data_IF_509683544273
#
_entry.id   IF_509683544273
#
_cell.length_a   1.000
_cell.length_b   1.000
_cell.length_c   1.000
_cell.angle_alpha   90.00
_cell.angle_beta   90.00
_cell.angle_gamma   90.00
#
_symmetry.space_group_name_H-M   'P 1'
#
loop_
_entity.id
_entity.type
_entity.pdbx_description
1 polymer ?
#
# COMPACT_ATOMS: atom_id res chain seq x y z
N UNK A 1 1.78 -4.91 -18.73
CA UNK A 1 0.93 -3.03 -18.08
C UNK A 1 1.61 -3.41 -16.36
N UNK A 2 2.51 -2.19 -16.32
CA UNK A 2 2.90 -2.39 -15.00
C UNK A 2 1.54 -1.07 -14.35
N UNK A 3 0.51 -1.73 -13.39
CA UNK A 3 -0.13 -1.00 -12.86
C UNK A 3 -0.51 -0.34 -11.52
N UNK A 4 1.07 -0.51 -10.98
CA UNK A 4 1.86 -0.48 -9.98
C UNK A 4 2.39 0.76 -10.13
N UNK A 5 2.68 1.45 -8.80
CA UNK A 5 3.21 2.67 -8.21
C UNK A 5 5.04 2.24 -8.40
N UNK A 6 5.96 3.11 -9.35
CA UNK A 6 7.25 2.71 -8.77
C UNK A 6 7.77 3.87 -7.79
N UNK A 7 8.86 3.28 -6.95
CA UNK A 7 9.11 4.54 -6.09
C UNK A 7 10.75 4.80 -6.97
N UNK A 8 11.10 4.94 -7.94
CA UNK A 8 12.23 5.37 -8.74
C UNK A 8 11.35 6.31 -9.54
N UNK A 9 11.42 7.76 -9.39
CA UNK A 9 11.22 8.93 -9.93
C UNK A 9 11.64 8.80 -11.47
N UNK A 10 12.47 8.65 -11.94
CA UNK A 10 13.15 8.23 -13.42
C UNK A 10 12.15 7.21 -14.20
N UNK A 11 11.54 6.09 -13.50
CA UNK A 11 10.91 5.36 -14.01
C UNK A 11 9.64 5.33 -14.14
N UNK A 12 9.07 6.82 -13.17
CA UNK A 12 7.74 7.21 -13.63
C UNK A 12 7.82 8.24 -14.65
N UNK A 13 8.60 8.97 -15.09
CA UNK A 13 8.92 9.96 -16.09
C UNK A 13 8.97 9.46 -17.29
N UNK A 14 9.05 8.19 -17.48
CA UNK A 14 9.26 7.00 -18.62
C UNK A 14 7.50 6.29 -18.56
N UNK A 15 6.87 6.15 -18.02
CA UNK A 15 5.84 5.86 -17.95
C UNK A 15 4.84 6.57 -19.52
N UNK A 16 4.36 5.83 -20.35
CA UNK A 16 4.08 6.23 -21.70
C UNK A 16 2.58 6.18 -21.73
N UNK A 17 1.29 5.89 -19.98
CA UNK A 17 -0.04 5.79 -20.35
C UNK A 17 -0.15 7.09 -19.16
N UNK A 18 -0.92 8.41 -19.64
CA UNK A 18 -0.47 9.39 -18.95
C UNK A 18 -1.55 9.28 -18.12
N UNK A 19 -2.82 8.47 -17.99
CA UNK A 19 -3.79 8.36 -16.79
C UNK A 19 -3.02 7.53 -15.62
N UNK A 20 -1.81 6.61 -15.77
CA UNK A 20 -0.71 5.76 -14.40
C UNK A 20 -0.30 6.94 -14.43
N UNK A 21 0.69 7.52 -15.38
CA UNK A 21 1.54 8.64 -14.93
C UNK A 21 0.99 9.44 -13.80
N UNK A 22 0.04 10.46 -14.01
CA UNK A 22 -0.18 11.56 -13.87
C UNK A 22 -1.59 11.13 -12.29
N UNK A 23 -2.07 9.18 -11.87
CA UNK A 23 -2.85 9.44 -11.02
C UNK A 23 -2.59 9.46 -9.62
N UNK A 24 -3.26 9.97 -9.05
CA UNK A 24 -3.20 10.69 -7.56
C UNK A 24 -2.97 9.43 -6.96
N UNK A 25 -4.39 8.10 -7.65
CA UNK A 25 -4.36 7.14 -6.86
C UNK A 25 -2.98 6.48 -6.45
N UNK A 26 -2.08 6.41 -8.07
CA UNK A 26 -0.79 5.25 -8.20
C UNK A 26 0.53 6.03 -7.11
N UNK A 27 0.58 7.84 -7.32
CA UNK A 27 1.37 8.69 -6.81
C UNK A 27 0.18 9.84 -5.97
N UNK A 28 -0.08 9.83 -4.78
CA UNK A 28 -0.61 10.59 -4.13
C UNK A 28 0.23 11.60 -4.05
N UNK A 29 -0.03 12.79 -3.68
CA UNK A 29 0.47 13.71 -3.12
C UNK A 29 0.03 13.30 -1.04
N UNK A 30 1.73 12.97 -0.88
CA UNK A 30 1.54 12.54 0.94
C UNK A 30 1.44 13.22 1.80
N UNK A 31 1.87 14.04 1.37
CA UNK A 31 1.52 15.88 2.38
C UNK A 31 -0.16 15.64 2.39
N UNK A 32 -0.86 15.15 2.02
CA UNK A 32 -2.69 15.58 1.92
C UNK A 32 -3.34 14.05 3.12
N UNK A 33 -1.80 12.97 3.48
CA UNK A 33 -2.36 11.90 4.57
C UNK A 33 -1.45 12.10 5.77
N UNK A 34 -2.18 12.69 6.51
CA UNK A 34 -1.38 12.19 8.17
C UNK A 34 -1.73 10.69 8.72
N UNK A 35 -2.68 9.88 8.42
CA UNK A 35 -2.88 9.06 8.68
C UNK A 35 -2.77 7.62 8.50
N UNK A 36 -1.44 7.54 7.43
CA UNK A 36 -0.88 5.92 6.30
C UNK A 36 -0.22 5.83 7.56
N UNK A 37 -0.11 3.93 7.82
CA UNK A 37 0.99 3.36 8.48
C UNK A 37 1.52 2.89 7.71
N UNK A 38 2.80 1.91 8.12
CA UNK A 38 3.62 0.64 7.97
C UNK A 38 3.07 -0.16 8.94
N UNK A 39 3.13 -1.22 8.64
CA UNK A 39 2.90 -2.37 9.40
C UNK A 39 4.40 -3.00 10.12
N UNK A 40 4.20 -2.62 11.85
CA UNK A 40 5.20 -2.58 12.57
C UNK A 40 5.35 -4.65 13.25
N UNK A 41 6.57 -4.99 13.16
CA UNK A 41 6.34 -6.12 14.06
C UNK A 41 6.16 -5.99 15.10
N UNK A 42 5.42 -6.55 15.38
CA UNK A 42 4.84 -6.72 17.09
C UNK A 42 5.31 -7.86 18.06
N UNK A 43 5.57 -8.97 17.46
CA UNK A 43 6.21 -10.17 17.95
C UNK A 43 5.23 -11.19 18.00
N UNK A 44 5.10 -12.13 18.28
CA UNK A 44 4.97 -13.91 18.19
C UNK A 44 3.75 -13.62 18.81
N UNK A 45 3.01 -13.01 20.08
CA UNK A 45 1.99 -12.58 20.67
C UNK A 45 0.97 -12.16 19.82
N UNK A 46 1.40 -10.93 19.44
CA UNK A 46 0.32 -9.77 18.64
C UNK A 46 -0.11 -10.76 17.59
N UNK A 47 0.82 -11.35 16.75
CA UNK A 47 0.83 -12.25 15.27
C UNK A 47 -0.31 -13.32 15.51
N UNK A 48 -0.05 -13.85 16.78
CA UNK A 48 -1.42 -15.07 16.92
C UNK A 48 -2.93 -14.43 17.77
N UNK A 49 -2.67 -13.17 17.97
CA UNK A 49 -3.75 -12.32 18.06
C UNK A 49 -4.68 -11.91 17.27
N UNK A 50 -3.99 -11.59 16.34
CA UNK A 50 -4.50 -11.22 14.71
C UNK A 50 -5.08 -12.21 14.02
N UNK A 51 -3.92 -13.21 14.18
CA UNK A 51 -4.58 -14.52 13.47
C UNK A 51 -5.87 -15.07 13.40
N UNK A 52 -6.07 -15.64 15.10
CA UNK A 52 -7.34 -15.83 15.67
C UNK A 52 -8.51 -14.75 15.47
N UNK A 53 -8.37 -13.71 15.25
CA UNK A 53 -9.10 -12.54 14.83
C UNK A 53 -10.42 -12.63 13.67
N UNK A 54 -8.69 -12.82 12.26
CA UNK A 54 -8.98 -13.27 11.24
C UNK A 54 -9.68 -14.04 11.49
N UNK A 55 -9.67 -15.56 11.30
CA UNK A 55 -10.09 -17.12 11.59
C UNK A 55 -11.45 -16.65 12.15
N UNK A 56 -12.27 -16.07 12.75
CA UNK A 56 -13.38 -15.47 13.23
C UNK A 56 -13.99 -14.92 12.21
N UNK A 57 -13.38 -14.08 11.46
CA UNK A 57 -14.13 -12.84 10.79
C UNK A 57 -14.12 -14.58 9.22
N UNK A 58 -13.27 -14.91 8.91
CA UNK A 58 -13.23 -15.98 7.86
C UNK A 58 -13.98 -16.89 8.02
N UNK A 59 -14.71 -17.43 9.15
CA UNK A 59 -15.77 -18.50 9.45
C UNK A 59 -17.01 -18.29 9.13
N UNK A 60 -17.57 -16.80 9.46
CA UNK A 60 -18.89 -16.61 8.37
C UNK A 60 -18.89 -16.41 7.34
#
# INVERSE_FOLDING_TARGET
YITYSTPNDAARELIEDEDIKNSSIAFPDLSQHENLETFQYLGEEADRMYNDLWKEVKSE
#
